data_IF_260762389791
#
_entry.id   IF_260762389791
#
_cell.length_a   1.000
_cell.length_b   1.000
_cell.length_c   1.000
_cell.angle_alpha   90.00
_cell.angle_beta   90.00
_cell.angle_gamma   90.00
#
_symmetry.space_group_name_H-M   'P 1'
#
loop_
_entity.id
_entity.type
_entity.pdbx_description
1 polymer ?
#
# COMPACT_ATOMS: atom_id res chain seq x y z
N UNK A 1 -7.53 -18.08 7.70
CA UNK A 1 -7.04 -16.59 8.29
C UNK A 1 -6.74 -16.19 7.12
N UNK A 2 -6.40 -14.57 6.35
CA UNK A 2 -6.46 -14.36 4.84
C UNK A 2 -4.76 -14.00 5.06
N UNK A 3 -4.03 -14.14 4.15
CA UNK A 3 -3.31 -13.33 3.95
C UNK A 3 -2.63 -13.40 2.89
N UNK A 4 -1.03 -12.26 2.78
CA UNK A 4 -0.59 -12.24 1.28
C UNK A 4 -0.07 -13.20 0.58
N UNK A 5 0.03 -14.79 0.58
CA UNK A 5 0.57 -15.46 -0.17
C UNK A 5 -0.55 -16.17 -0.77
N UNK A 6 -1.91 -16.57 0.23
CA UNK A 6 -2.94 -16.38 0.08
C UNK A 6 -3.79 -15.96 -1.33
N UNK A 7 -3.59 -14.41 -1.10
CA UNK A 7 -3.80 -13.85 -1.92
C UNK A 7 -3.17 -14.19 -3.45
N UNK A 8 -2.09 -14.07 -3.26
CA UNK A 8 -1.17 -14.76 -4.29
C UNK A 8 -1.77 -15.86 -4.98
N UNK A 9 -1.97 -16.82 -4.49
CA UNK A 9 -2.34 -18.15 -4.98
C UNK A 9 -3.90 -18.12 -5.42
N UNK A 10 -4.78 -17.30 -4.84
CA UNK A 10 -6.12 -17.01 -5.63
C UNK A 10 -5.94 -16.29 -7.06
N UNK A 11 -4.66 -15.28 -7.00
CA UNK A 11 -4.61 -14.13 -8.43
C UNK A 11 -4.05 -15.14 -9.21
N UNK A 12 -3.22 -16.02 -8.99
CA UNK A 12 -2.70 -17.04 -10.05
C UNK A 12 -3.66 -18.18 -11.00
N UNK A 13 -4.58 -18.57 -10.13
CA UNK A 13 -5.78 -19.13 -10.61
C UNK A 13 -6.92 -18.41 -11.64
N UNK A 14 -6.11 -16.94 -11.30
CA UNK A 14 -7.76 -16.12 -12.09
C UNK A 14 -7.30 -15.75 -13.64
N UNK A 15 -8.21 -15.37 -14.25
CA UNK A 15 -8.60 -15.15 -15.35
C UNK A 15 -8.96 -13.63 -15.51
N UNK A 16 -8.47 -13.46 -16.45
CA UNK A 16 -8.31 -11.36 -15.69
C UNK A 16 -7.97 -10.36 -17.24
N UNK A 17 -9.20 -10.18 -17.45
CA UNK A 17 -8.68 -9.33 -18.83
C UNK A 17 -9.08 -8.07 -18.54
N UNK A 18 -9.99 -6.96 -17.63
CA UNK A 18 -10.12 -5.88 -17.21
C UNK A 18 -10.94 -5.85 -16.15
N UNK A 19 -10.69 -4.31 -15.16
CA UNK A 19 -11.56 -4.69 -14.18
C UNK A 19 -12.93 -3.93 -14.02
N UNK A 20 -12.87 -3.58 -15.39
CA UNK A 20 -14.61 -3.24 -15.60
C UNK A 20 -15.32 -4.51 -15.84
N UNK A 21 -15.06 -5.45 -16.30
CA UNK A 21 -15.30 -6.63 -16.77
C UNK A 21 -16.03 -7.62 -15.44
N UNK A 22 -14.74 -7.10 -14.44
CA UNK A 22 -15.37 -7.69 -12.67
C UNK A 22 -16.57 -7.15 -12.65
N UNK A 23 -16.60 -5.90 -12.20
CA UNK A 23 -17.38 -4.65 -11.80
C UNK A 23 -18.34 -4.22 -12.53
N UNK A 24 -18.51 -3.99 -13.78
CA UNK A 24 -19.90 -3.96 -14.62
C UNK A 24 -20.79 -3.86 -14.30
N UNK A 25 -21.79 -2.90 -14.13
CA UNK A 25 -23.01 -2.35 -13.75
C UNK A 25 -23.72 -1.69 -12.38
N UNK A 26 -22.43 -2.05 -11.71
CA UNK A 26 -22.13 -1.28 -10.32
C UNK A 26 -22.37 0.74 -11.00
N UNK A 27 -23.52 1.03 -10.31
CA UNK A 27 -23.29 2.55 -11.02
C UNK A 27 -22.67 3.30 -10.02
N UNK A 28 -21.82 2.64 -9.12
CA UNK A 28 -21.10 3.52 -8.41
C UNK A 28 -19.49 3.52 -8.54
N UNK A 29 -18.75 2.49 -9.60
CA UNK A 29 -17.98 2.51 -9.85
C UNK A 29 -17.39 3.16 -11.05
N UNK A 30 -17.45 4.19 -11.13
CA UNK A 30 -16.99 4.85 -12.35
C UNK A 30 -15.80 5.42 -12.40
N UNK A 31 -14.96 5.30 -10.87
CA UNK A 31 -13.73 5.53 -10.93
C UNK A 31 -12.26 4.05 -10.70
N UNK A 32 -11.41 4.09 -11.29
CA UNK A 32 -11.07 2.85 -11.51
C UNK A 32 -9.98 2.50 -10.48
N UNK A 33 -9.84 3.93 -9.40
CA UNK A 33 -9.13 3.62 -7.89
C UNK A 33 -9.87 2.86 -6.97
N UNK A 34 -11.05 3.28 -6.68
CA UNK A 34 -12.16 2.49 -6.52
C UNK A 34 -12.28 1.07 -6.72
N UNK A 35 -12.37 0.56 -8.09
CA UNK A 35 -12.19 -0.62 -8.80
C UNK A 35 -11.02 -1.25 -8.26
N UNK A 36 -10.00 -0.73 -8.23
CA UNK A 36 -8.93 -1.81 -7.86
C UNK A 36 -8.60 -1.68 -6.50
N UNK A 37 -9.35 -0.85 -5.54
CA UNK A 37 -9.33 -1.29 -4.20
C UNK A 37 -10.19 -2.29 -3.81
N UNK A 38 -11.45 -2.64 -4.63
CA UNK A 38 -12.46 -3.09 -4.65
C UNK A 38 -11.94 -5.16 -4.98
N UNK A 39 -11.19 -4.88 -6.20
CA UNK A 39 -10.62 -5.64 -6.41
C UNK A 39 -9.60 -6.55 -5.63
N UNK A 40 -8.57 -5.47 -4.52
CA UNK A 40 -7.74 -5.84 -3.46
C UNK A 40 -8.82 -6.85 -2.71
N UNK A 41 -9.81 -5.79 -2.10
CA UNK A 41 -10.63 -6.45 -1.28
C UNK A 41 -11.09 -8.44 -1.56
N UNK A 42 -11.73 -8.01 -2.76
CA UNK A 42 -12.05 -9.07 -3.31
C UNK A 42 -10.86 -10.27 -3.52
N UNK A 43 -9.44 -10.23 -3.86
CA UNK A 43 -8.50 -11.59 -3.90
C UNK A 43 -8.08 -11.50 -2.07
N UNK A 44 -8.21 -11.08 -1.21
CA UNK A 44 -7.91 -11.01 -0.16
C UNK A 44 -8.81 -11.72 1.13
N UNK A 45 -10.54 -11.52 0.43
CA UNK A 45 -11.32 -12.21 0.83
C UNK A 45 -11.93 -13.14 0.19
N UNK A 46 -11.45 -13.90 -0.82
CA UNK A 46 -11.34 -14.78 -1.81
C UNK A 46 -13.43 -14.84 -1.98
N UNK A 47 -13.50 -13.28 -2.65
CA UNK A 47 -15.01 -13.09 -3.04
C UNK A 47 -14.91 -12.56 -4.23
N UNK A 48 -14.26 -12.14 -5.16
CA UNK A 48 -14.40 -12.52 -6.60
C UNK A 48 -15.42 -12.71 -7.49
N UNK A 49 -15.95 -13.37 -7.33
CA UNK A 49 -17.27 -14.61 -8.18
C UNK A 49 -18.52 -14.32 -6.60
N UNK A 50 -18.83 -13.43 -5.96
CA UNK A 50 -19.88 -13.78 -4.79
C UNK A 50 -20.51 -12.14 -5.58
N UNK A 51 -21.65 -12.49 -6.21
CA UNK A 51 -22.71 -12.04 -6.18
C UNK A 51 -23.30 -10.77 -5.55
N UNK A 52 -23.93 -12.11 -4.11
CA UNK A 52 -24.17 -11.41 -3.49
C UNK A 52 -23.49 -10.13 -2.61
N UNK A 53 -24.10 -9.21 -2.10
CA UNK A 53 -23.90 -8.45 -1.43
C UNK A 53 -23.26 -8.18 -0.19
N UNK A 54 -24.08 -8.92 0.70
CA UNK A 54 -24.16 -9.04 2.29
C UNK A 54 -23.18 -10.28 2.29
N UNK A 55 -23.35 -11.02 1.45
CA UNK A 55 -22.26 -12.46 1.59
C UNK A 55 -20.96 -12.09 1.42
N UNK A 56 -20.90 -10.90 0.57
CA UNK A 56 -19.69 -10.21 -0.10
C UNK A 56 -19.05 -9.52 1.52
N UNK A 57 -20.15 -8.53 1.95
CA UNK A 57 -19.37 -7.79 3.52
C UNK A 57 -19.51 -8.55 4.36
N UNK A 58 -20.10 -9.95 4.64
CA UNK A 58 -19.81 -10.61 5.65
C UNK A 58 -17.96 -11.34 5.48
N UNK A 59 -18.09 -11.57 4.27
CA UNK A 59 -16.61 -12.23 4.36
C UNK A 59 -15.39 -10.90 4.00
N UNK A 60 -15.71 -10.04 4.16
CA UNK A 60 -14.96 -8.67 4.02
C UNK A 60 -14.96 -8.28 5.49
N UNK A 61 -15.82 -8.73 6.59
CA UNK A 61 -16.05 -8.08 8.13
C UNK A 61 -15.18 -9.14 8.52
N UNK A 62 -15.26 -10.80 7.72
CA UNK A 62 -14.46 -11.91 8.54
C UNK A 62 -12.59 -12.15 8.39
N UNK A 63 -12.11 -10.87 7.09
CA UNK A 63 -10.65 -10.61 6.46
C UNK A 63 -10.42 -9.62 7.71
N UNK A 64 -10.44 -8.51 7.33
CA UNK A 64 -10.33 -7.32 7.98
C UNK A 64 -10.64 -6.48 9.21
N UNK A 65 -9.82 -6.45 9.53
CA UNK A 65 -10.37 -5.36 11.09
C UNK A 65 -10.43 -4.27 10.55
N UNK A 66 -10.11 -3.33 9.67
CA UNK A 66 -10.16 -1.95 9.69
C UNK A 66 -10.13 -1.79 7.71
N UNK A 67 -11.08 -0.63 7.35
CA UNK A 67 -10.76 -0.18 6.21
C UNK A 67 -10.82 1.28 6.79
N UNK A 68 -9.96 2.32 6.06
CA UNK A 68 -9.14 3.34 6.32
C UNK A 68 -10.33 4.08 5.05
N UNK A 69 -10.09 5.67 5.23
CA UNK A 69 -9.98 6.48 4.40
C UNK A 69 -9.36 7.84 3.54
N UNK A 70 -9.68 8.78 2.84
CA UNK A 70 -8.50 9.25 1.85
C UNK A 70 -7.18 9.39 2.18
N UNK A 71 -7.68 10.49 4.35
CA UNK A 71 -7.38 11.37 4.70
C UNK A 71 -5.95 10.35 5.48
N UNK A 72 -6.23 9.18 5.66
CA UNK A 72 -5.58 9.03 6.87
C UNK A 72 -5.19 7.35 6.83
N UNK A 73 -4.25 7.11 6.70
CA UNK A 73 -3.59 5.71 6.60
C UNK A 73 -3.63 4.62 7.64
N UNK A 74 -3.57 3.23 7.75
CA UNK A 74 -3.71 2.48 6.19
C UNK A 74 -4.89 2.17 5.43
N UNK A 75 -4.91 2.00 4.63
CA UNK A 75 -5.96 1.41 3.83
C UNK A 75 -6.94 0.62 3.74
N UNK A 76 -5.97 -0.11 4.67
CA UNK A 76 -6.90 -1.72 4.83
C UNK A 76 -5.93 -2.64 6.03
N UNK A 77 -6.56 -3.21 7.01
CA UNK A 77 -6.09 -3.99 7.53
C UNK A 77 -6.29 -5.44 8.00
N UNK A 78 -5.62 -6.26 7.55
CA UNK A 78 -6.12 -7.97 7.85
C UNK A 78 -6.06 -8.32 9.36
N UNK A 79 -7.63 -8.66 9.39
CA UNK A 79 -7.47 -9.64 10.70
C UNK A 79 -6.31 -10.04 11.44
N UNK A 80 -5.54 -9.42 12.60
CA UNK A 80 -4.29 -10.35 13.15
C UNK A 80 -3.17 -10.32 12.06
N UNK A 81 -3.30 -9.38 10.88
CA UNK A 81 -2.34 -9.28 9.85
C UNK A 81 -1.59 -7.92 9.60
N UNK A 82 -1.16 -7.93 8.71
CA UNK A 82 -0.33 -6.91 7.94
C UNK A 82 -1.77 -5.43 7.38
N UNK A 83 -0.88 -4.60 7.27
CA UNK A 83 -1.84 -3.21 6.81
C UNK A 83 -1.45 -2.83 5.59
N UNK A 84 -2.20 -2.37 4.40
CA UNK A 84 -2.48 -2.58 3.13
C UNK A 84 -2.61 -1.12 2.69
N UNK A 85 -1.58 -0.50 1.61
CA UNK A 85 -1.63 0.82 1.38
C UNK A 85 -1.94 0.50 -0.01
N UNK A 86 -2.72 0.73 -0.96
CA UNK A 86 -3.05 0.41 -2.38
C UNK A 86 -3.21 1.88 -3.07
N UNK A 87 -2.24 1.78 -3.96
CA UNK A 87 -1.84 2.52 -5.03
C UNK A 87 -2.43 2.50 -6.92
N UNK A 88 -3.19 3.41 -7.31
CA UNK A 88 -3.31 3.33 -8.61
C UNK A 88 -2.31 4.18 -9.61
N UNK A 89 -1.75 3.42 -10.39
CA UNK A 89 -1.03 4.40 -11.47
C UNK A 89 -1.18 4.17 -12.30
N UNK A 90 -1.31 5.12 -13.91
CA UNK A 90 -1.13 5.28 -14.91
C UNK A 90 0.01 5.07 -16.01
N UNK A 91 1.18 5.53 -14.96
CA UNK A 91 2.09 5.42 -15.98
C UNK A 91 3.63 5.02 -14.95
N UNK A 92 5.01 4.80 -15.78
CA UNK A 92 6.13 4.77 -14.50
C UNK A 92 6.37 5.54 -13.86
N UNK A 93 5.79 6.91 -13.82
CA UNK A 93 6.47 8.00 -13.05
C UNK A 93 6.04 7.69 -11.29
N UNK A 94 7.16 8.61 -10.58
CA UNK A 94 7.48 8.84 -9.37
C UNK A 94 5.36 8.43 -9.10
N UNK A 95 5.17 8.04 -8.25
CA UNK A 95 3.95 7.75 -6.76
C UNK A 95 3.93 8.80 -6.19
N UNK A 96 3.13 9.65 -6.15
CA UNK A 96 2.18 10.50 -5.03
C UNK A 96 1.91 10.02 -3.44
N UNK A 97 2.48 10.11 -2.45
CA UNK A 97 1.88 9.50 -1.03
C UNK A 97 1.30 10.67 -0.66
N UNK A 98 -0.09 10.65 -0.72
CA UNK A 98 -0.45 11.62 -0.05
C UNK A 98 -0.80 11.70 1.29
N UNK A 99 -0.91 12.82 2.37
CA UNK A 99 -0.60 12.58 3.62
C UNK A 99 0.05 12.17 4.71
N UNK A 100 0.94 11.54 4.39
CA UNK A 100 2.05 11.19 4.99
C UNK A 100 3.67 10.64 4.22
N UNK A 101 4.92 10.50 5.00
CA UNK A 101 5.76 9.84 3.95
C UNK A 101 5.79 8.31 3.98
N UNK A 102 6.09 7.70 3.14
CA UNK A 102 6.65 6.46 2.44
C UNK A 102 6.94 5.60 4.09
N UNK A 103 6.44 4.72 4.72
CA UNK A 103 6.35 3.86 5.68
C UNK A 103 6.85 2.61 5.32
N UNK A 104 8.02 2.04 6.56
CA UNK A 104 8.31 0.53 6.49
C UNK A 104 7.20 0.00 7.19
N UNK A 105 7.03 0.32 8.52
CA UNK A 105 6.06 -0.09 9.13
C UNK A 105 5.11 0.69 9.60
N UNK A 106 3.83 0.38 9.71
CA UNK A 106 2.84 1.31 10.74
C UNK A 106 2.66 0.95 12.07
N UNK A 107 2.92 2.09 12.39
CA UNK A 107 2.84 2.37 14.06
C UNK A 107 2.30 2.74 14.71
N UNK A 108 1.63 2.49 15.95
CA UNK A 108 0.26 2.80 17.03
C UNK A 108 0.85 4.11 17.15
N UNK A 109 1.47 4.87 17.25
CA UNK A 109 1.93 5.72 17.72
C UNK A 109 1.79 7.19 16.72
N UNK A 110 1.84 6.72 15.27
CA UNK A 110 1.38 7.38 13.88
C UNK A 110 0.24 7.91 14.31
N UNK A 111 0.85 9.58 14.38
CA UNK A 111 0.02 10.87 14.68
C UNK A 111 -1.79 10.43 13.32
N UNK A 112 -1.35 10.27 12.16
CA UNK A 112 -1.76 10.20 11.12
C UNK A 112 -3.06 9.21 10.78
N UNK A 113 -2.77 8.10 11.69
CA UNK A 113 -3.87 7.02 11.75
C UNK A 113 -5.41 7.38 12.71
N UNK A 114 -6.39 6.97 12.19
CA UNK A 114 -7.61 7.31 13.89
C UNK A 114 -7.57 6.28 14.55
N UNK A 115 -8.13 7.01 15.29
CA UNK A 115 -8.57 5.85 16.74
C UNK A 115 -8.91 4.43 16.55
N UNK A 116 -10.25 4.43 15.51
CA UNK A 116 -10.92 3.51 14.91
C UNK A 116 -9.70 2.32 14.62
N UNK A 117 -8.50 2.65 13.70
CA UNK A 117 -7.42 2.10 13.14
C UNK A 117 -6.40 1.87 14.38
N UNK A 118 -6.42 2.64 15.25
CA UNK A 118 -5.76 1.78 16.49
C UNK A 118 -6.34 1.14 17.24
N UNK A 119 -7.59 0.90 17.51
CA UNK A 119 -8.68 -0.19 17.96
C UNK A 119 -9.18 -1.02 17.18
N UNK A 120 -8.51 -1.13 16.15
CA UNK A 120 -9.44 -2.00 15.29
C UNK A 120 -9.15 -3.51 15.35
N UNK A 121 -8.11 -4.10 16.42
CA UNK A 121 -8.11 -5.38 16.57
C UNK A 121 -8.89 -5.81 17.99
N UNK A 122 -8.61 -7.01 18.64
CA UNK A 122 -9.26 -7.57 19.80
C UNK A 122 -8.36 -7.64 20.87
N UNK A 123 -6.81 -7.28 20.26
CA UNK A 123 -5.41 -7.05 21.04
C UNK A 123 -5.01 -5.97 20.79
N UNK A 124 -4.75 -5.38 21.81
CA UNK A 124 -3.25 -3.90 21.10
C UNK A 124 -2.01 -4.76 20.48
N UNK A 125 -1.94 -4.22 19.55
CA UNK A 125 -0.67 -4.19 18.69
C UNK A 125 -0.24 -2.66 18.63
N UNK A 126 1.68 -2.63 18.67
CA UNK A 126 2.62 -1.64 18.61
C UNK A 126 2.76 -1.64 17.41
N UNK A 127 2.92 -2.23 16.52
CA UNK A 127 3.95 -2.43 14.86
C UNK A 127 2.52 -3.59 14.49
N UNK A 128 2.50 -2.85 12.99
CA UNK A 128 2.19 -3.81 11.78
C UNK A 128 3.09 -3.75 10.71
N UNK A 129 3.67 -4.98 9.76
CA UNK A 129 4.24 -4.89 8.78
C UNK A 129 2.96 -4.03 7.56
N UNK A 130 3.91 -3.07 6.67
CA UNK A 130 3.01 -2.46 5.57
C UNK A 130 3.21 -3.15 4.23
N UNK A 131 2.06 -3.52 3.96
CA UNK A 131 2.06 -4.07 2.21
C UNK A 131 1.56 -2.93 1.28
N UNK A 132 2.34 -2.66 0.60
CA UNK A 132 2.19 -1.63 -0.65
C UNK A 132 1.36 -2.57 -1.81
N UNK A 133 0.47 -1.92 -2.34
CA UNK A 133 0.53 -2.99 -3.28
C UNK A 133 -0.23 -1.60 -4.58
N UNK A 134 0.13 -1.60 -5.81
CA UNK A 134 0.73 -0.66 -6.60
C UNK A 134 0.36 -1.37 -8.18
N UNK A 135 -0.98 -0.92 -8.35
CA UNK A 135 -1.39 -1.41 -9.73
C UNK A 135 -1.09 -0.60 -10.87
N UNK A 136 -0.63 -1.16 -11.76
CA UNK A 136 -0.60 -0.05 -13.06
C UNK A 136 -1.65 -0.39 -13.99
N UNK A 137 -2.55 0.99 -14.18
CA UNK A 137 -3.90 0.70 -14.76
C UNK A 137 -3.51 1.38 -16.34
N UNK A 138 -3.59 0.81 -17.32
CA UNK A 138 -3.75 1.00 -18.46
C UNK A 138 -4.81 2.40 -18.69
N UNK A 139 -4.89 3.60 -18.90
CA UNK A 139 -5.59 4.84 -19.36
C UNK A 139 -6.80 4.43 -20.15
N UNK A 140 -6.11 3.66 -20.57
CA UNK A 140 -7.18 3.58 -22.76
C UNK A 140 -7.85 2.48 -22.23
N UNK A 141 -7.13 0.95 -22.07
CA UNK A 141 -7.88 0.03 -22.25
C UNK A 141 -8.65 -0.64 -20.68
N UNK A 142 -7.80 0.28 -19.74
CA UNK A 142 -8.38 0.11 -18.35
C UNK A 142 -7.78 -1.55 -17.67
N UNK A 143 -7.20 -2.56 -18.79
CA UNK A 143 -6.49 -3.44 -17.94
C UNK A 143 -5.32 -3.26 -17.25
N UNK A 144 -5.38 -3.93 -16.52
CA UNK A 144 -4.09 -4.21 -15.08
C UNK A 144 -2.76 -4.52 -15.78
N UNK A 145 -1.71 -3.51 -15.88
CA UNK A 145 -0.51 -4.82 -16.45
C UNK A 145 0.07 -5.20 -15.41
N UNK A 146 0.60 -4.60 -14.59
CA UNK A 146 1.20 -5.45 -13.79
C UNK A 146 0.48 -4.90 -12.08
N UNK A 147 0.41 -5.32 -11.26
CA UNK A 147 0.29 -5.42 -9.42
C UNK A 147 1.42 -5.96 -9.38
N UNK A 148 2.22 -4.94 -8.31
CA UNK A 148 3.31 -4.88 -7.29
C UNK A 148 2.57 -5.55 -5.61
N UNK A 149 3.58 -6.08 -5.14
CA UNK A 149 3.10 -6.09 -4.06
C UNK A 149 4.32 -5.50 -3.24
N UNK A 150 4.56 -5.27 -2.32
CA UNK A 150 6.00 -4.78 -1.81
C UNK A 150 6.04 -4.33 -0.17
N UNK A 151 6.59 -5.37 0.51
CA UNK A 151 6.58 -4.66 1.79
C UNK A 151 7.77 -3.54 2.22
N UNK A 152 6.58 -2.82 2.72
CA UNK A 152 7.37 -1.46 3.43
C UNK A 152 8.97 -1.36 3.57
N UNK A 153 9.16 -2.72 4.22
CA UNK A 153 10.75 -2.84 4.74
C UNK A 153 11.60 -3.59 3.36
N UNK A 154 11.12 -3.56 2.83
CA UNK A 154 12.03 -3.16 1.07
C UNK A 154 11.81 -2.02 0.20
N UNK A 155 11.18 -1.22 1.35
CA UNK A 155 11.02 0.01 -0.43
C UNK A 155 10.75 1.14 0.28
N UNK A 156 10.62 1.74 1.79
CA UNK A 156 10.58 2.38 2.71
C UNK A 156 12.12 2.84 3.80
N UNK A 157 12.38 3.59 3.59
CA UNK A 157 13.23 4.33 5.39
C UNK A 157 12.63 3.52 6.14
N UNK A 158 13.43 3.53 7.72
CA UNK A 158 12.79 3.90 8.70
C UNK A 158 12.46 4.76 9.18
N UNK A 159 10.54 5.10 9.71
CA UNK A 159 10.28 6.82 10.19
C UNK A 159 11.73 7.76 10.52
N UNK A 160 12.56 7.04 11.46
CA UNK A 160 13.29 8.30 11.69
C UNK A 160 14.02 9.59 10.86
N UNK A 161 14.10 8.49 9.51
CA UNK A 161 14.93 9.42 8.44
C UNK A 161 14.00 10.50 7.48
N UNK A 162 12.41 10.28 7.77
CA UNK A 162 11.25 11.52 7.06
C UNK A 162 11.14 12.61 8.38
N UNK A 163 11.32 11.36 9.84
CA UNK A 163 10.79 12.30 10.92
C UNK A 163 11.85 13.94 10.76
N UNK A 164 13.11 13.36 11.12
CA UNK A 164 14.34 13.96 11.41
C UNK A 164 13.85 15.49 9.75
N UNK A 165 13.65 15.58 8.97
CA UNK A 165 13.65 16.03 7.95
C UNK A 165 12.18 17.19 8.49
N UNK A 166 11.28 16.15 8.69
CA UNK A 166 9.89 17.55 9.17
C UNK A 166 10.55 18.57 10.27
N UNK A 167 10.83 17.38 11.05
CA UNK A 167 11.13 18.04 12.86
C UNK A 167 12.02 19.33 12.58
N UNK A 168 13.11 19.01 11.21
CA UNK A 168 14.05 20.13 10.78
C UNK A 168 13.16 21.67 10.54
N UNK A 169 12.93 21.37 9.81
CA UNK A 169 11.21 22.00 8.75
C UNK A 169 9.89 22.73 9.85
N UNK A 170 9.84 22.11 10.80
CA UNK A 170 9.17 22.70 11.53
C UNK A 170 9.53 23.24 12.78
N UNK A 171 11.05 23.12 13.27
CA UNK A 171 11.83 23.92 13.70
C UNK A 171 11.89 25.17 13.40
N UNK A 172 12.45 25.01 12.05
CA UNK A 172 12.80 26.71 11.04
C UNK A 172 11.69 27.28 11.21
N UNK A 173 10.51 26.93 11.06
CA UNK A 173 9.51 28.14 10.74
C UNK A 173 8.47 28.07 12.17
N UNK A 174 8.86 27.61 13.33
CA UNK A 174 8.67 28.01 14.82
C UNK A 174 9.65 29.02 14.88
N UNK A 175 10.73 29.41 14.54
CA UNK A 175 11.74 30.28 14.46
C UNK A 175 10.99 31.69 13.99
N UNK A 176 10.29 31.62 12.60
CA UNK A 176 10.13 33.10 12.12
C UNK A 176 9.29 33.89 13.27
N UNK A 177 9.74 35.00 13.39
CA UNK A 177 8.66 36.40 13.81
C UNK A 177 8.08 36.71 12.74
N UNK A 178 6.88 37.42 13.74
CA UNK A 178 5.30 37.83 12.77
C UNK A 178 5.01 36.83 12.43
N UNK A 179 4.50 35.68 12.57
CA UNK A 179 3.86 34.89 12.45
C UNK A 179 2.58 34.18 13.17
N UNK A 180 1.54 33.94 13.34
CA UNK A 180 0.35 33.32 13.75
C UNK A 180 0.09 31.95 13.62
N UNK A 181 0.80 31.08 14.35
CA UNK A 181 1.14 29.45 13.68
C UNK A 181 -0.50 29.22 14.53
N UNK A 182 -0.85 27.43 14.25
CA UNK A 182 -1.92 27.13 14.63
C UNK A 182 -1.64 25.82 15.20
N UNK A 183 -1.80 24.82 15.92
CA UNK A 183 -1.32 23.92 15.71
C UNK A 183 -2.15 22.78 14.71
N UNK A 184 -1.27 21.78 14.27
CA UNK A 184 -1.51 21.53 13.39
C UNK A 184 -0.73 19.35 12.99
N UNK A 185 -0.91 18.62 12.77
CA UNK A 185 -0.05 17.44 12.60
C UNK A 185 0.20 17.52 10.82
N UNK A 186 0.35 18.85 10.08
CA UNK A 186 0.85 18.94 9.06
C UNK A 186 2.56 19.71 9.42
N UNK A 187 3.24 20.20 8.32
CA UNK A 187 4.59 20.95 8.42
C UNK A 187 4.15 22.17 9.41
N UNK A 188 2.92 22.95 8.78
CA UNK A 188 2.76 24.38 9.61
C UNK A 188 1.17 24.97 8.49
N UNK A 189 0.59 25.66 10.42
CA UNK A 189 -0.57 26.31 9.43
C UNK A 189 -0.70 27.42 10.25
N UNK A 190 -0.66 28.90 9.33
CA UNK A 190 -0.47 30.12 9.63
C UNK A 190 -2.10 31.13 9.88
N UNK A 191 -2.82 31.73 10.44
CA UNK A 191 -3.72 32.42 10.43
C UNK A 191 -3.39 33.79 10.00
N UNK A 192 -4.79 34.31 9.58
CA UNK A 192 -5.15 35.83 9.49
C UNK A 192 -3.71 36.18 8.61
N UNK A 193 -3.38 35.89 7.53
CA UNK A 193 -2.58 36.09 6.87
C UNK A 193 -2.56 37.38 5.46
N UNK A 194 -3.77 37.87 5.74
CA UNK A 194 -4.66 38.94 5.31
C UNK A 194 -4.81 39.97 5.82
N UNK A 195 -4.80 41.21 5.64
CA UNK A 195 -5.12 42.27 6.58
C UNK A 195 -6.40 42.60 7.47
N UNK A 196 -7.26 41.77 7.16
CA UNK A 196 -8.83 41.71 7.26
C UNK A 196 -8.59 39.98 8.00
N UNK A 197 -7.70 39.36 8.38
CA UNK A 197 -7.21 38.21 8.82
C UNK A 197 -8.20 36.85 9.01
N UNK A 198 -8.71 37.12 7.53
CA UNK A 198 -9.92 35.98 7.00
C UNK A 198 -9.10 35.14 5.86
N UNK A 199 -7.63 34.75 6.12
CA UNK A 199 -7.38 33.93 5.51
C UNK A 199 -6.23 33.05 6.20
N UNK A 200 -5.76 31.53 5.75
CA UNK A 200 -5.18 31.09 6.12
C UNK A 200 -4.06 30.20 5.50
N UNK A 201 -3.19 30.13 6.09
CA UNK A 201 -1.68 29.53 4.78
C UNK A 201 -1.43 28.18 5.16
N UNK A 202 -1.56 27.39 4.66
CA UNK A 202 -1.45 25.59 5.11
C UNK A 202 0.08 25.33 4.17
N UNK A 203 1.14 24.94 5.01
CA UNK A 203 2.11 24.12 4.24
C UNK A 203 1.46 22.52 5.37
N UNK A 204 2.06 22.04 3.86
CA UNK A 204 1.80 20.28 4.22
C UNK A 204 2.98 19.80 3.27
N UNK A 205 3.34 18.58 3.54
CA UNK A 205 4.58 17.96 2.86
C UNK A 205 3.68 17.20 1.51
N UNK A 206 4.38 16.83 0.31
CA UNK A 206 4.04 15.67 -0.52
C UNK A 206 5.19 15.14 -0.96
N UNK A 207 4.49 13.81 -0.69
CA UNK A 207 5.93 12.79 -0.54
C UNK A 207 5.78 12.44 -2.28
N UNK A 208 6.78 12.07 -2.94
CA UNK A 208 6.81 10.64 -3.90
C UNK A 208 8.35 9.93 -3.65
N UNK A 209 7.62 8.80 -3.98
CA UNK A 209 8.35 7.50 -4.14
C UNK A 209 8.68 6.98 -5.18
N UNK A 210 9.56 6.48 -5.96
CA UNK A 210 10.30 5.96 -7.06
C UNK A 210 9.69 5.32 -7.54
N UNK A 211 8.85 4.59 -8.68
CA UNK A 211 7.99 3.38 -8.68
C UNK A 211 9.27 2.64 -8.81
N UNK A 212 8.00 1.26 -8.50
CA UNK A 212 8.93 0.06 -8.30
C UNK A 212 9.60 -0.48 -9.52
N UNK A 213 9.11 -0.53 -10.77
CA UNK A 213 9.82 -0.85 -11.98
C UNK A 213 11.24 -0.11 -12.20
N UNK A 214 11.37 0.94 -11.33
CA UNK A 214 12.66 1.61 -11.59
C UNK A 214 13.07 1.13 -10.18
N UNK A 215 12.94 0.97 -9.17
CA UNK A 215 13.99 0.49 -8.07
C UNK A 215 13.94 -0.99 -8.12
N UNK A 216 13.46 -1.95 -8.47
CA UNK A 216 13.93 -2.82 -8.30
C UNK A 216 14.26 -3.25 -9.69
N UNK A 217 14.33 -2.99 -10.66
CA UNK A 217 14.60 -3.02 -12.30
C UNK A 217 16.01 -4.08 -11.98
N UNK A 218 17.38 -3.95 -11.50
CA UNK A 218 17.91 -5.16 -11.31
C UNK A 218 17.56 -6.30 -10.38
N UNK A 219 16.12 -6.32 -10.09
CA UNK A 219 15.68 -7.52 -9.36
C UNK A 219 14.59 -8.27 -10.44
N UNK A 220 14.10 -7.57 -11.04
CA UNK A 220 12.58 -7.73 -11.80
C UNK A 220 12.70 -6.59 -13.11
N UNK A 221 12.89 -7.13 -14.54
CA UNK A 221 12.30 -6.58 -15.85
C UNK A 221 11.44 -7.35 -16.52
N UNK A 222 11.29 -8.42 -16.30
CA UNK A 222 10.08 -9.50 -17.05
C UNK A 222 8.69 -9.12 -17.25
N UNK A 223 8.53 -7.65 -17.64
CA UNK A 223 7.13 -7.63 -18.01
C UNK A 223 6.16 -7.95 -19.41
N UNK A 224 4.96 -8.64 -19.16
CA UNK A 224 4.45 -8.94 -20.11
C UNK A 224 3.38 -7.61 -21.05
N UNK A 225 3.23 -7.54 -22.14
CA UNK A 225 2.83 -6.52 -22.81
C UNK A 225 1.31 -6.92 -22.89
N UNK A 226 1.19 -8.30 -22.60
CA UNK A 226 -0.97 -9.07 -23.18
C UNK A 226 -0.97 -9.39 -22.10
N UNK A 227 -0.43 -9.63 -20.95
CA UNK A 227 -1.09 -10.31 -19.79
C UNK A 227 -0.68 -9.32 -18.52
N UNK A 228 -1.40 -9.45 -17.31
CA UNK A 228 -1.25 -8.80 -16.00
C UNK A 228 -0.03 -9.70 -15.27
N UNK A 229 1.16 -8.54 -14.92
CA UNK A 229 2.33 -9.56 -14.65
C UNK A 229 2.02 -9.12 -12.89
N UNK A 230 2.21 -10.23 -12.34
CA UNK A 230 2.25 -10.05 -10.64
C UNK A 230 3.31 -10.40 -9.94
N UNK A 231 4.02 -9.39 -9.24
CA UNK A 231 5.23 -9.37 -8.50
C UNK A 231 5.14 -9.00 -7.46
N UNK A 232 5.70 -10.03 -6.38
CA UNK A 232 5.81 -9.66 -5.25
C UNK A 232 7.31 -9.99 -4.46
N UNK A 233 7.61 -8.53 -3.84
CA UNK A 233 9.26 -8.76 -2.86
C UNK A 233 8.90 -8.24 -1.27
N UNK A 234 9.08 -9.24 -0.52
CA UNK A 234 9.45 -9.64 0.81
C UNK A 234 10.36 -9.50 1.31
N UNK A 235 10.81 -9.26 2.34
CA UNK A 235 11.73 -9.83 3.43
C UNK A 235 11.85 -11.57 3.11
N UNK A 236 13.12 -12.29 3.58
CA UNK A 236 13.16 -13.50 3.42
C UNK A 236 13.03 -13.97 5.00
N UNK A 237 12.93 -13.09 6.26
CA UNK A 237 12.29 -13.20 7.20
C UNK A 237 10.87 -12.65 7.39
N UNK A 238 10.17 -11.99 6.65
CA UNK A 238 8.52 -11.92 6.42
C UNK A 238 7.71 -13.32 5.94
N UNK A 239 8.38 -13.64 5.07
CA UNK A 239 8.42 -14.89 4.65
C UNK A 239 7.69 -16.09 5.18
N UNK A 240 8.98 -16.04 6.23
CA UNK A 240 8.70 -17.22 7.18
C UNK A 240 8.08 -17.01 8.20
N UNK A 241 6.90 -16.08 8.82
CA UNK A 241 5.90 -15.56 9.60
C UNK A 241 4.69 -16.19 8.78
N UNK A 242 4.43 -16.53 8.04
CA UNK A 242 3.51 -16.79 7.49
C UNK A 242 2.89 -18.21 7.87
N UNK A 243 2.08 -19.05 8.08
CA UNK A 243 1.28 -20.09 8.04
C UNK A 243 2.06 -21.12 7.38
N UNK A 244 2.64 -22.19 7.98
CA UNK A 244 3.21 -22.89 6.62
C UNK A 244 2.53 -24.39 6.01
N UNK A 245 1.18 -23.96 5.98
CA UNK A 245 -0.14 -24.08 5.23
C UNK A 245 -0.33 -23.24 4.01
N UNK A 246 0.09 -21.87 4.07
CA UNK A 246 -0.12 -20.76 3.12
C UNK A 246 1.59 -20.99 2.41
N UNK A 247 2.53 -20.96 3.23
CA UNK A 247 3.92 -21.31 2.71
C UNK A 247 3.74 -21.98 1.32
N UNK A 248 3.13 -23.39 1.98
CA UNK A 248 3.11 -24.58 0.87
C UNK A 248 2.35 -24.73 -0.31
N UNK A 249 0.91 -23.88 0.22
CA UNK A 249 0.12 -23.49 -1.48
C UNK A 249 0.51 -22.57 -2.30
N UNK A 250 1.64 -21.65 -2.40
CA UNK A 250 2.45 -21.09 -2.93
C UNK A 250 3.71 -21.84 -3.81
N UNK A 251 4.27 -22.85 -2.40
CA UNK A 251 5.86 -23.00 -3.67
C UNK A 251 5.09 -24.45 -3.93
N UNK A 252 3.65 -25.14 -3.67
CA UNK A 252 3.32 -26.26 -4.82
C UNK A 252 2.75 -25.85 -6.13
N UNK A 253 2.67 -24.73 -5.65
CA UNK A 253 1.82 -23.83 -7.22
C UNK A 253 2.59 -23.70 -8.73
N UNK A 254 2.53 -24.97 -9.49
CA UNK A 254 3.67 -24.51 -10.58
C UNK A 254 3.22 -23.06 -11.37
N UNK A 255 2.69 -22.27 -11.26
CA UNK A 255 2.21 -21.33 -11.95
C UNK A 255 2.87 -20.19 -11.31
N UNK A 256 3.36 -20.30 -10.22
CA UNK A 256 3.68 -19.22 -9.42
C UNK A 256 5.39 -19.59 -9.14
N UNK A 257 6.28 -18.40 -9.76
CA UNK A 257 7.93 -18.33 -9.41
C UNK A 257 8.39 -17.63 -8.24
N UNK A 258 9.00 -18.58 -7.63
CA UNK A 258 9.73 -18.24 -6.14
C UNK A 258 11.26 -17.88 -6.57
N UNK A 259 12.04 -16.97 -6.30
CA UNK A 259 13.20 -16.69 -6.11
C UNK A 259 13.85 -16.35 -4.81
N UNK A 260 14.96 -16.52 -4.64
CA UNK A 260 15.62 -15.84 -3.66
C UNK A 260 16.49 -14.28 -4.12
N UNK A 261 16.47 -13.37 -3.45
CA UNK A 261 17.34 -12.51 -3.80
C UNK A 261 17.69 -11.81 -3.22
N UNK A 262 19.01 -10.42 -3.54
CA UNK A 262 19.22 -9.55 -2.26
C UNK A 262 19.18 -8.35 -2.91
N UNK A 263 18.27 -7.04 -1.83
CA UNK A 263 17.81 -6.09 -2.86
C UNK A 263 18.54 -4.88 -1.69
N UNK A 264 18.92 -3.82 -1.92
CA UNK A 264 19.27 -2.43 -1.11
C UNK A 264 18.68 -2.35 0.02
N UNK A 265 19.64 -2.30 1.22
CA UNK A 265 18.78 -2.07 2.54
C UNK A 265 17.96 -0.25 2.17
N UNK A 266 16.79 0.05 2.47
CA UNK A 266 16.55 1.33 2.41
C UNK A 266 17.16 2.42 3.29
N UNK A 267 16.89 1.83 4.69
CA UNK A 267 18.11 2.40 5.87
C UNK A 267 19.47 2.45 5.46
N UNK A 268 19.87 1.99 5.14
CA UNK A 268 21.63 1.94 4.07
C UNK A 268 22.09 0.78 3.37
N UNK A 269 22.14 1.42 2.14
CA UNK A 269 22.76 1.19 0.75
C UNK A 269 23.79 0.63 0.72
N UNK A 270 24.47 0.46 1.86
CA UNK A 270 25.88 -0.60 1.67
C UNK A 270 25.15 -2.28 1.89
N UNK A 271 24.27 -2.10 2.82
CA UNK A 271 23.79 -3.00 3.49
C UNK A 271 22.51 -3.86 2.33
N UNK A 272 22.84 -5.15 2.30
CA UNK A 272 21.57 -6.05 1.58
C UNK A 272 20.49 -6.39 2.18
N UNK A 273 19.66 -6.78 1.76
CA UNK A 273 18.60 -8.09 2.36
C UNK A 273 18.08 -8.77 1.91
N UNK A 274 18.13 -10.18 2.36
CA UNK A 274 17.60 -10.93 1.41
C UNK A 274 16.37 -10.71 1.71
N UNK A 275 15.86 -11.25 0.39
CA UNK A 275 14.14 -11.48 -0.23
C UNK A 275 13.74 -12.51 -1.00
N UNK A 276 12.46 -12.39 -0.90
CA UNK A 276 11.31 -13.43 -1.85
C UNK A 276 11.05 -12.70 -2.93
N UNK A 277 11.83 -12.97 -4.18
CA UNK A 277 10.85 -12.28 -5.26
C UNK A 277 9.99 -13.14 -5.64
N UNK A 278 8.73 -13.18 -5.85
CA UNK A 278 7.30 -13.81 -6.07
C UNK A 278 7.11 -13.27 -7.56
N UNK A 279 6.71 -14.10 -8.54
CA UNK A 279 6.25 -13.47 -9.81
C UNK A 279 5.44 -14.62 -10.44
N UNK A 280 4.32 -14.21 -11.32
CA UNK A 280 3.67 -14.95 -12.03
C UNK A 280 2.69 -13.97 -12.88
N UNK A 281 2.14 -14.56 -14.42
CA UNK A 281 1.11 -14.18 -15.18
C UNK A 281 -0.22 -14.25 -14.83
N UNK A 282 -0.98 -13.65 -14.78
CA UNK A 282 -2.72 -13.74 -14.69
C UNK A 282 -2.99 -14.08 -16.04
N UNK A 283 -3.50 -15.16 -16.33
CA UNK A 283 -4.29 -15.86 -17.46
C UNK A 283 -5.43 -14.95 -18.09
#
# INVERSE_FOLDING_TARGET
>A
MSDLLIALNTLSGLHLNSLNELYTGSNRINNQGVAFELFIRDIFSNSLNVKDQEIRENLYQSTFSYFGNQNNPPDLILKNGDAIEIKKIESNSTIALNSSYPKQKLKITDSRITNACKNCEDSTWQEKDILYIIGKINKKSKKIEVIWFLYGDCYAASAEVYEKILDSMKSGIYDLQDIELIPTNEIAKVNKVDPLGITDFRVRGMWHIKNPIHVFESVYNEYSNTKTTIVCLMPEIKFKTFLQSSQSLILENKKINIKDVEIKSPDNPVKKIKAKLINFLVQ
#
